data_IF_711222184649
#
_entry.id   IF_711222184649
#
_cell.length_a   1.000
_cell.length_b   1.000
_cell.length_c   1.000
_cell.angle_alpha   90.00
_cell.angle_beta   90.00
_cell.angle_gamma   90.00
#
_symmetry.space_group_name_H-M   'P 1'
#
loop_
_entity.id
_entity.type
_entity.pdbx_description
1 polymer ?
#
# COMPACT_ATOMS: atom_id res chain seq x y z
N UNK A 1 -24.88 21.30 11.72
CA UNK A 1 -25.03 19.89 11.84
C UNK A 1 -25.78 19.43 11.06
N UNK A 2 -25.86 17.89 10.87
CA UNK A 2 -26.38 17.46 9.66
C UNK A 2 -28.17 16.94 10.03
N UNK A 3 -28.86 17.65 9.02
CA UNK A 3 -30.24 16.91 9.74
C UNK A 3 -30.78 15.61 9.20
N UNK A 4 -30.64 15.21 10.36
CA UNK A 4 -30.96 13.39 10.78
C UNK A 4 -32.34 13.32 10.49
N UNK A 5 -33.45 14.15 10.33
CA UNK A 5 -34.40 14.31 9.90
C UNK A 5 -34.95 14.15 8.09
N UNK A 6 -33.64 13.91 7.33
CA UNK A 6 -33.53 13.76 5.74
C UNK A 6 -33.12 12.25 5.88
N UNK A 7 -32.26 11.49 6.52
CA UNK A 7 -32.13 9.62 6.27
C UNK A 7 -33.93 9.29 6.83
N UNK A 8 -34.14 8.50 5.43
CA UNK A 8 -34.76 7.90 5.87
C UNK A 8 -34.72 6.43 5.99
N UNK A 9 -34.41 5.87 6.87
CA UNK A 9 -34.40 4.13 7.54
C UNK A 9 -34.72 3.40 6.42
N UNK A 10 -35.81 3.83 6.04
CA UNK A 10 -36.71 2.61 5.13
C UNK A 10 -36.35 2.66 3.61
N UNK A 11 -35.92 3.84 3.01
CA UNK A 11 -35.38 3.66 1.95
C UNK A 11 -35.14 2.37 1.48
N UNK A 12 -35.70 1.57 0.60
CA UNK A 12 -35.17 0.42 -0.08
C UNK A 12 -34.19 0.66 -0.93
N UNK A 13 -33.47 1.88 -1.20
CA UNK A 13 -32.29 1.91 -1.69
C UNK A 13 -31.28 2.48 -0.82
N UNK A 14 -31.34 2.15 0.40
CA UNK A 14 -30.90 2.40 1.78
C UNK A 14 -31.00 1.21 2.31
N UNK A 15 -30.66 -0.04 1.76
CA UNK A 15 -29.97 -1.58 2.04
C UNK A 15 -28.76 -1.59 3.50
N UNK A 16 -29.48 -1.11 4.30
CA UNK A 16 -28.52 -1.25 5.35
C UNK A 16 -28.37 -2.93 5.69
N UNK A 17 -27.45 -3.38 5.36
CA UNK A 17 -27.20 -4.82 7.06
C UNK A 17 -28.01 -5.09 7.66
N UNK A 18 -28.79 -6.39 7.68
CA UNK A 18 -29.57 -6.70 8.61
C UNK A 18 -29.22 -7.16 9.89
N UNK A 19 -27.48 -7.65 9.63
CA UNK A 19 -26.60 -8.38 10.48
C UNK A 19 -26.44 -7.52 11.61
N UNK A 20 -26.47 -8.30 13.23
CA UNK A 20 -25.74 -7.75 14.35
C UNK A 20 -24.56 -7.44 14.19
N UNK A 21 -23.76 -6.51 14.21
CA UNK A 21 -22.34 -6.11 14.93
C UNK A 21 -22.29 -6.14 15.95
N UNK A 22 -21.19 -7.27 15.79
CA UNK A 22 -20.50 -6.47 17.35
C UNK A 22 -19.80 -5.71 17.58
N UNK A 23 -19.92 -4.73 18.48
CA UNK A 23 -18.91 -3.70 18.76
C UNK A 23 -18.11 -4.32 19.88
N UNK A 24 -17.00 -3.55 20.24
CA UNK A 24 -16.20 -4.09 21.41
C UNK A 24 -15.93 -2.31 22.26
N UNK A 25 -16.95 -2.21 23.44
CA UNK A 25 -17.42 -1.24 24.02
C UNK A 25 -16.16 -0.53 25.34
N UNK A 26 -15.42 -2.23 25.29
CA UNK A 26 -14.13 -1.39 26.30
C UNK A 26 -12.76 -0.90 25.19
N UNK A 27 -12.99 -1.13 23.99
CA UNK A 27 -11.64 -0.57 23.07
C UNK A 27 -12.22 0.83 22.65
N UNK A 28 -10.76 1.20 22.78
CA UNK A 28 -10.77 2.81 22.19
C UNK A 28 -11.12 2.75 20.78
N UNK A 29 -11.95 3.40 20.35
CA UNK A 29 -12.94 4.03 19.18
C UNK A 29 -11.81 4.42 18.19
N UNK A 30 -11.03 5.36 18.26
CA UNK A 30 -9.83 5.85 17.92
C UNK A 30 -8.73 5.16 18.26
N UNK A 31 -8.47 4.60 18.58
CA UNK A 31 -6.83 3.37 18.41
C UNK A 31 -7.06 3.58 16.94
N UNK A 32 -5.66 3.87 16.41
CA UNK A 32 -5.38 3.40 15.13
C UNK A 32 -4.94 2.10 15.20
N UNK A 33 -5.33 0.99 14.02
CA UNK A 33 -4.93 -0.43 13.78
C UNK A 33 -3.38 -0.30 13.28
N UNK A 34 -2.44 -0.86 14.24
CA UNK A 34 -1.46 -0.95 13.65
C UNK A 34 -1.32 -1.52 12.20
N UNK A 35 -0.63 -0.44 11.50
CA UNK A 35 0.03 -1.17 10.10
C UNK A 35 0.51 -2.11 9.41
N UNK A 36 0.76 -3.05 8.91
CA UNK A 36 0.75 -4.52 8.34
C UNK A 36 2.40 -4.45 8.56
N UNK A 37 2.95 -5.12 9.73
CA UNK A 37 4.08 -5.83 9.94
C UNK A 37 5.10 -5.45 8.48
N UNK A 38 6.62 -5.01 8.77
CA UNK A 38 7.22 -5.42 7.83
C UNK A 38 7.93 -6.91 7.55
N UNK A 39 7.64 -7.08 6.13
CA UNK A 39 7.99 -8.58 5.96
C UNK A 39 7.39 -9.12 4.26
N UNK A 40 7.43 -10.18 4.12
CA UNK A 40 6.66 -10.60 3.32
C UNK A 40 5.35 -11.39 3.65
N UNK A 41 4.32 -10.92 2.77
CA UNK A 41 2.93 -11.18 2.93
C UNK A 41 2.63 -11.50 1.26
N UNK A 42 1.57 -12.92 1.08
CA UNK A 42 0.53 -12.69 -0.11
C UNK A 42 -0.57 -12.03 0.40
N UNK A 43 -0.94 -11.25 -0.82
CA UNK A 43 -1.53 -10.03 -1.42
C UNK A 43 -2.58 -10.12 -2.35
N UNK A 44 -3.55 -10.24 -2.25
CA UNK A 44 -4.93 -9.87 -3.58
C UNK A 44 -4.23 -7.92 -4.14
N UNK A 45 -4.13 -8.25 -5.57
CA UNK A 45 -4.00 -6.71 -5.65
C UNK A 45 -5.17 -6.52 -7.21
N UNK A 46 -5.63 -5.30 -6.33
CA UNK A 46 -6.60 -4.31 -7.20
C UNK A 46 -6.32 -2.81 -7.44
N UNK A 47 -6.67 -2.09 -8.45
CA UNK A 47 -6.86 -0.89 -9.02
C UNK A 47 -7.16 -0.07 -7.53
N UNK A 48 -6.58 0.44 -6.88
CA UNK A 48 -7.13 1.90 -6.05
C UNK A 48 -8.30 2.50 -6.33
N UNK A 49 -9.18 3.17 -5.76
CA UNK A 49 -10.18 4.15 -5.93
C UNK A 49 -9.50 5.05 -6.60
N UNK A 50 -8.74 5.87 -7.05
CA UNK A 50 -7.99 6.81 -7.83
C UNK A 50 -7.69 6.33 -9.05
N UNK A 51 -7.47 4.93 -9.37
CA UNK A 51 -7.15 4.79 -10.65
C UNK A 51 -5.99 5.04 -11.04
N UNK A 52 -5.94 5.38 -12.45
CA UNK A 52 -5.29 5.61 -13.19
C UNK A 52 -5.16 7.70 -13.34
N UNK A 53 -3.77 8.30 -13.25
CA UNK A 53 -3.39 9.90 -13.81
C UNK A 53 -2.54 9.46 -14.61
N UNK A 54 -2.25 10.79 -15.04
CA UNK A 54 -0.91 10.69 -16.15
C UNK A 54 -0.10 11.96 -15.41
N UNK A 55 1.07 11.95 -15.95
CA UNK A 55 2.24 13.04 -15.56
C UNK A 55 2.87 13.31 -16.32
N UNK A 56 4.06 14.03 -16.01
CA UNK A 56 5.05 14.91 -17.34
C UNK A 56 6.06 15.10 -16.20
N UNK A 57 7.70 14.43 -16.03
CA UNK A 57 8.70 14.52 -16.01
C UNK A 57 9.07 16.22 -16.20
N UNK A 58 10.21 16.81 -15.05
CA UNK A 58 10.67 18.09 -15.40
C UNK A 58 11.25 17.70 -16.87
N UNK A 59 11.65 16.78 -17.72
CA UNK A 59 12.47 16.77 -18.65
C UNK A 59 11.39 16.15 -20.12
N UNK A 60 9.89 16.69 -19.62
CA UNK A 60 8.46 16.55 -20.71
C UNK A 60 8.81 14.94 -21.25
N UNK A 61 9.09 13.97 -20.49
CA UNK A 61 8.38 12.91 -20.54
C UNK A 61 7.45 12.57 -19.84
N UNK A 62 6.40 11.67 -20.83
CA UNK A 62 5.34 11.79 -20.44
C UNK A 62 5.05 10.07 -19.64
N UNK A 63 3.89 9.99 -18.69
CA UNK A 63 3.79 8.65 -18.19
C UNK A 63 2.61 8.68 -17.55
N UNK A 64 2.12 7.55 -17.49
CA UNK A 64 1.00 6.87 -16.44
C UNK A 64 1.24 6.57 -14.94
N UNK A 65 0.95 6.99 -14.14
CA UNK A 65 0.59 6.62 -12.91
C UNK A 65 -0.16 5.72 -12.02
N UNK A 66 -0.52 4.52 -11.59
CA UNK A 66 -1.62 3.80 -11.19
C UNK A 66 -1.38 3.93 -9.87
N UNK A 67 -2.66 3.82 -8.87
CA UNK A 67 -2.69 3.39 -7.16
C UNK A 67 -3.22 2.01 -7.30
N UNK A 68 -2.18 1.35 -6.68
CA UNK A 68 -2.52 -0.10 -6.64
C UNK A 68 -2.81 -0.13 -5.41
N UNK A 69 -4.38 -0.83 -4.61
CA UNK A 69 -4.63 -1.74 -3.51
C UNK A 69 -4.06 -3.31 -3.05
N UNK A 70 -3.12 -3.53 -2.17
CA UNK A 70 -2.83 -4.87 -1.67
C UNK A 70 -3.63 -5.28 -0.66
N UNK A 71 -4.93 -6.47 -0.97
CA UNK A 71 -5.22 -6.74 0.16
C UNK A 71 -4.49 -7.49 1.04
N UNK A 72 -3.74 -7.55 2.14
CA UNK A 72 -3.12 -8.62 2.82
C UNK A 72 -4.32 -10.15 2.82
N UNK A 73 -3.49 -11.53 2.41
CA UNK A 73 -4.08 -12.36 2.93
C UNK A 73 -3.59 -13.30 3.75
N UNK A 74 -4.11 -13.30 5.23
CA UNK A 74 -3.65 -13.76 6.14
C UNK A 74 -4.79 -14.29 6.70
N UNK A 75 -5.47 -15.29 6.94
CA UNK A 75 -6.55 -15.78 7.29
C UNK A 75 -6.07 -15.82 8.67
N UNK A 76 -7.20 -15.95 10.19
CA UNK A 76 -7.16 -15.55 11.42
C UNK A 76 -5.71 -14.62 11.80
N UNK A 77 -5.01 -14.06 10.50
CA UNK A 77 -4.35 -13.01 11.45
C UNK A 77 -4.68 -11.36 11.76
N UNK A 78 -4.48 -10.53 12.85
CA UNK A 78 -5.21 -9.17 13.02
C UNK A 78 -5.17 -8.31 11.66
N UNK A 79 -4.36 -8.66 10.85
CA UNK A 79 -4.21 -7.67 9.79
C UNK A 79 -4.42 -8.55 7.88
N UNK A 80 -5.40 -9.77 8.45
CA UNK A 80 -6.19 -9.89 7.38
C UNK A 80 -6.73 -8.78 6.58
N UNK A 81 -6.98 -9.15 5.14
CA UNK A 81 -7.71 -8.19 4.13
C UNK A 81 -7.77 -6.46 4.68
N UNK A 82 -6.08 -6.26 5.66
CA UNK A 82 -5.60 -5.02 5.28
C UNK A 82 -5.67 -4.38 4.66
N UNK A 83 -5.37 -3.07 3.78
CA UNK A 83 -5.23 -2.15 2.73
C UNK A 83 -4.18 -1.83 2.57
N UNK A 84 -2.96 -2.56 1.38
CA UNK A 84 -1.61 -1.50 1.64
C UNK A 84 -1.77 -0.88 0.25
N UNK A 85 -1.60 0.54 -0.14
CA UNK A 85 -1.16 0.97 -1.01
C UNK A 85 -0.10 1.48 -1.59
N UNK A 86 0.07 1.64 -2.83
CA UNK A 86 0.89 2.05 -3.72
C UNK A 86 0.67 3.04 -4.77
N UNK A 87 1.67 3.37 -5.44
CA UNK A 87 1.58 4.51 -6.48
C UNK A 87 2.93 4.11 -7.76
N UNK A 88 2.48 3.55 -8.46
CA UNK A 88 3.51 2.60 -9.44
C UNK A 88 3.29 3.89 -10.71
N UNK A 89 4.48 3.38 -11.94
CA UNK A 89 4.38 4.40 -12.85
C UNK A 89 5.10 3.39 -13.69
N UNK A 90 4.81 4.18 -14.91
CA UNK A 90 5.37 3.60 -16.44
C UNK A 90 6.83 3.96 -16.86
N UNK A 91 7.24 5.18 -16.07
CA UNK A 91 8.76 5.63 -16.49
C UNK A 91 9.82 4.42 -16.06
N UNK A 92 10.17 4.20 -17.04
CA UNK A 92 12.10 3.29 -16.60
C UNK A 92 13.03 3.74 -15.77
N UNK A 93 12.89 3.09 -14.55
CA UNK A 93 14.18 3.18 -13.77
C UNK A 93 15.54 2.61 -14.33
N UNK A 94 16.51 3.68 -14.11
CA UNK A 94 17.72 3.69 -15.18
C UNK A 94 18.52 2.01 -14.01
N UNK A 95 18.85 1.34 -13.32
CA UNK A 95 19.01 0.83 -12.65
C UNK A 95 18.76 -0.63 -12.85
N UNK A 96 17.35 -0.67 -13.55
CA UNK A 96 17.10 -2.10 -13.52
C UNK A 96 16.35 -2.03 -15.24
N UNK A 97 16.05 -0.81 -15.42
CA UNK A 97 16.27 -0.98 -17.27
C UNK A 97 14.69 -0.85 -17.58
N UNK A 98 13.88 -1.32 -16.00
CA UNK A 98 12.38 -1.67 -16.61
C UNK A 98 11.45 -0.36 -15.57
N UNK A 99 9.89 -0.58 -15.40
CA UNK A 99 9.16 0.09 -14.63
C UNK A 99 8.64 -0.56 -13.60
N UNK A 100 8.00 0.23 -12.98
CA UNK A 100 7.02 -0.60 -11.25
C UNK A 100 5.93 -1.08 -12.08
N UNK A 101 5.04 -0.49 -13.08
CA UNK A 101 4.00 -1.02 -13.40
C UNK A 101 4.46 -2.30 -14.35
N UNK A 102 5.42 -2.63 -14.83
CA UNK A 102 6.12 -3.44 -15.45
C UNK A 102 5.97 -4.89 -14.28
N UNK A 103 6.85 -4.50 -13.51
CA UNK A 103 7.09 -5.35 -12.04
C UNK A 103 5.73 -5.94 -11.77
N UNK A 104 5.16 -4.79 -11.22
CA UNK A 104 3.66 -5.99 -10.85
C UNK A 104 3.48 -6.62 -11.56
N UNK A 105 3.16 -5.99 -13.09
CA UNK A 105 2.57 -7.23 -14.02
C UNK A 105 3.03 -8.58 -14.03
N UNK A 106 4.87 -8.55 -14.29
CA UNK A 106 5.47 -9.71 -13.70
C UNK A 106 4.96 -10.64 -12.57
N UNK A 107 4.82 -9.76 -11.23
CA UNK A 107 4.49 -10.48 -10.25
C UNK A 107 3.09 -11.04 -10.39
N UNK A 108 2.17 -10.66 -10.88
CA UNK A 108 0.93 -10.86 -11.26
C UNK A 108 0.80 -12.16 -12.72
N UNK A 109 2.46 -12.49 -13.03
CA UNK A 109 2.24 -13.57 -13.99
C UNK A 109 1.78 -13.19 -15.11
N UNK A 110 1.36 -11.67 -15.59
CA UNK A 110 1.04 -11.30 -17.04
C UNK A 110 2.50 -11.39 -17.68
N UNK A 111 2.62 -11.72 -19.04
CA UNK A 111 3.49 -11.41 -20.34
C UNK A 111 3.33 -10.38 -20.45
N UNK A 112 4.71 -9.10 -20.45
CA UNK A 112 4.81 -8.23 -20.62
C UNK A 112 5.82 -8.18 -22.36
N UNK A 113 5.12 -7.80 -23.80
CA UNK A 113 5.83 -7.76 -24.33
C UNK A 113 7.11 -6.80 -24.26
N UNK A 114 8.39 -7.28 -24.54
CA UNK A 114 9.35 -6.31 -25.17
C UNK A 114 9.41 -5.22 -25.39
N UNK A 115 8.79 -4.63 -26.12
CA UNK A 115 8.30 -3.03 -26.66
C UNK A 115 6.96 -3.22 -26.59
N UNK A 116 6.20 -1.99 -25.90
CA UNK A 116 5.32 -1.89 -25.59
C UNK A 116 4.54 -0.27 -25.20
N UNK A 117 3.45 0.28 -26.06
CA UNK A 117 3.49 1.99 -25.28
C UNK A 117 3.05 2.29 -23.94
N UNK A 118 3.38 3.12 -23.13
CA UNK A 118 2.88 3.83 -22.44
C UNK A 118 1.28 3.33 -22.01
N UNK A 119 0.34 3.64 -23.02
CA UNK A 119 -1.16 3.20 -23.45
C UNK A 119 -1.39 1.90 -23.07
N UNK A 120 -0.79 1.17 -23.81
CA UNK A 120 -1.27 -0.69 -24.15
C UNK A 120 -0.49 -0.73 -22.62
N UNK A 121 0.93 -0.55 -21.82
CA UNK A 121 1.09 -0.95 -20.50
C UNK A 121 0.16 -0.75 -19.97
N UNK A 122 -0.27 0.83 -19.62
CA UNK A 122 -1.85 0.92 -18.76
C UNK A 122 -2.81 -0.10 -18.93
N UNK A 123 -3.19 -0.58 -20.37
CA UNK A 123 -4.30 -1.55 -20.49
C UNK A 123 -3.93 -2.76 -19.91
N UNK A 124 -3.05 -3.47 -20.15
CA UNK A 124 -2.46 -4.49 -19.95
C UNK A 124 -2.51 -4.69 -17.96
N UNK A 125 -2.12 -3.80 -17.61
CA UNK A 125 -2.41 -3.73 -16.09
C UNK A 125 -3.96 -3.43 -15.98
N UNK A 126 -4.88 -2.55 -16.17
CA UNK A 126 -6.07 -2.86 -15.86
C UNK A 126 -7.01 -4.10 -16.16
N UNK A 127 -6.62 -4.73 -17.22
CA UNK A 127 -6.91 -6.49 -17.72
C UNK A 127 -6.24 -6.99 -16.65
N UNK A 128 -5.15 -7.10 -15.87
CA UNK A 128 -3.89 -8.20 -15.09
C UNK A 128 -5.14 -7.82 -13.98
N UNK A 129 -5.39 -6.82 -13.60
CA UNK A 129 -5.56 -6.51 -12.04
C UNK A 129 -7.50 -6.55 -12.47
N UNK A 130 -7.99 -6.83 -13.38
CA UNK A 130 -9.34 -6.93 -12.91
C UNK A 130 -9.85 -8.73 -12.26
N UNK A 131 -8.71 -9.37 -12.93
CA UNK A 131 -8.49 -11.02 -12.37
C UNK A 131 -8.08 -11.07 -11.07
N UNK A 132 -8.14 -9.89 -10.48
CA UNK A 132 -7.60 -9.60 -8.05
C UNK A 132 -6.33 -10.76 -8.37
N UNK A 133 -5.18 -10.40 -9.28
CA UNK A 133 -4.22 -11.66 -9.42
C UNK A 133 -3.59 -11.61 -7.97
N UNK A 134 -3.49 -13.00 -7.18
CA UNK A 134 -2.82 -12.90 -5.68
C UNK A 134 -0.96 -13.23 -6.38
N UNK A 135 -0.37 -12.18 -5.05
CA UNK A 135 1.12 -11.92 -5.11
C UNK A 135 1.74 -12.21 -3.87
N UNK A 136 2.86 -12.44 -3.94
CA UNK A 136 3.79 -11.87 -2.61
C UNK A 136 4.55 -10.56 -2.90
N UNK A 137 3.86 -9.83 -1.60
CA UNK A 137 4.59 -8.50 -1.00
C UNK A 137 5.61 -8.19 -0.24
N UNK A 138 6.61 -7.64 -0.56
CA UNK A 138 7.51 -7.18 0.85
C UNK A 138 7.08 -5.46 1.39
N UNK A 139 6.45 -5.71 2.66
CA UNK A 139 5.99 -4.60 3.25
C UNK A 139 7.33 -3.55 4.11
N UNK A 140 7.15 -2.28 3.95
CA UNK A 140 7.69 -1.53 5.11
C UNK A 140 7.27 -0.47 5.49
N UNK A 141 7.27 -0.45 6.76
CA UNK A 141 6.61 1.00 7.34
C UNK A 141 7.38 1.89 7.22
N UNK A 142 6.55 3.24 7.14
CA UNK A 142 7.51 4.43 6.44
C UNK A 142 6.24 5.41 7.29
N UNK A 143 6.80 5.98 7.79
CA UNK A 143 6.43 7.47 8.27
C UNK A 143 6.51 9.01 7.91
N UNK A 144 5.62 9.66 6.98
CA UNK A 144 6.07 10.76 6.29
C UNK A 144 5.67 11.81 6.82
N UNK A 145 6.25 12.97 6.85
CA UNK A 145 6.02 14.19 7.32
C UNK A 145 5.72 15.34 6.29
N UNK A 146 4.63 15.61 6.17
CA UNK A 146 4.15 16.31 4.97
C UNK A 146 3.91 18.27 5.75
N UNK A 147 4.20 17.89 6.96
CA UNK A 147 4.08 19.29 7.60
C UNK A 147 5.10 20.87 6.68
N UNK A 148 4.12 21.89 7.07
CA UNK A 148 5.26 22.96 6.13
C UNK A 148 6.34 23.42 7.12
N UNK A 149 6.37 22.96 7.99
CA UNK A 149 7.44 23.29 8.73
C UNK A 149 8.95 22.36 7.90
N UNK A 150 8.43 20.85 7.40
CA UNK A 150 9.02 19.83 6.69
C UNK A 150 8.99 20.28 5.16
N UNK A 151 8.22 21.01 4.89
CA UNK A 151 8.60 21.59 3.47
C UNK A 151 9.37 22.89 3.35
N UNK A 152 9.57 23.27 4.45
CA UNK A 152 10.35 25.21 4.80
C UNK A 152 11.37 24.60 4.28
N UNK A 153 12.41 23.58 4.36
CA UNK A 153 13.73 23.01 4.56
C UNK A 153 13.85 23.07 2.63
N UNK A 154 14.50 24.33 2.48
CA UNK A 154 14.38 24.88 1.03
C UNK A 154 15.60 23.98 0.10
N UNK A 155 14.49 23.41 -0.91
CA UNK A 155 15.07 22.32 -1.57
C UNK A 155 15.94 23.48 -2.69
N UNK A 156 16.88 22.68 -3.40
CA UNK A 156 18.64 23.29 -4.39
C UNK A 156 17.85 24.78 -4.87
N UNK A 157 17.10 24.82 -5.07
CA UNK A 157 16.02 25.89 -6.26
C UNK A 157 14.79 26.87 -5.72
N UNK A 158 14.85 26.97 -4.23
CA UNK A 158 13.88 27.64 -3.85
C UNK A 158 12.15 27.59 -3.65
N UNK A 159 11.94 25.95 -4.28
CA UNK A 159 10.70 25.89 -3.94
C UNK A 159 10.64 24.65 -2.88
N UNK A 160 9.21 24.65 -2.08
CA UNK A 160 8.75 24.20 -1.14
C UNK A 160 9.28 22.34 -1.46
N UNK A 161 9.93 21.83 -0.36
CA UNK A 161 9.96 20.93 -0.34
C UNK A 161 8.84 20.09 -0.23
N UNK A 162 8.41 18.62 -1.09
CA UNK A 162 7.52 17.95 -0.66
C UNK A 162 6.71 17.36 0.58
N UNK A 163 7.82 17.43 1.51
CA UNK A 163 7.95 16.88 2.89
C UNK A 163 8.40 15.66 2.61
N UNK A 164 9.23 14.73 3.75
CA UNK A 164 10.47 13.67 4.00
C UNK A 164 9.39 12.59 4.61
N UNK A 165 9.98 11.38 3.92
CA UNK A 165 9.88 10.06 4.71
C UNK A 165 10.66 10.33 5.95
N UNK A 166 10.26 10.09 7.10
CA UNK A 166 10.89 10.53 8.75
C UNK A 166 12.00 9.54 9.26
N UNK A 167 11.11 8.28 9.45
CA UNK A 167 11.13 7.01 9.61
C UNK A 167 10.96 5.48 8.77
N UNK A 168 11.95 4.69 8.27
CA UNK A 168 11.47 3.43 7.47
C UNK A 168 11.59 2.25 8.40
N UNK A 169 11.15 1.31 8.04
CA UNK A 169 11.58 0.24 8.41
C UNK A 169 10.61 -0.06 9.82
N UNK A 170 10.03 -0.76 10.38
CA UNK A 170 9.30 -0.91 11.92
C UNK A 170 10.06 -0.74 12.87
N UNK A 171 11.51 -1.71 12.42
CA UNK A 171 12.76 -1.57 13.66
C UNK A 171 13.23 -0.60 14.28
N UNK A 172 13.03 0.60 13.43
CA UNK A 172 13.58 1.68 13.81
C UNK A 172 12.10 2.81 13.90
N UNK A 173 11.44 2.31 14.80
CA UNK A 173 10.20 2.80 15.41
C UNK A 173 10.40 2.23 16.55
N UNK A 174 10.11 3.35 17.76
CA UNK A 174 10.02 3.08 19.49
C UNK A 174 9.11 1.83 20.06
N UNK A 175 9.77 0.77 20.53
CA UNK A 175 9.06 -0.02 21.12
C UNK A 175 8.15 -0.04 22.63
N UNK A 176 7.40 0.19 22.62
CA UNK A 176 6.35 -0.07 24.05
C UNK A 176 6.54 -1.71 24.90
N UNK A 177 6.70 -2.25 24.04
CA UNK A 177 7.86 -3.66 24.88
C UNK A 177 8.10 -4.98 23.75
N UNK A 178 8.63 -5.70 24.31
CA UNK A 178 9.88 -5.95 22.91
C UNK A 178 8.80 -6.69 21.85
N UNK A 179 9.24 -6.36 20.73
CA UNK A 179 8.46 -7.16 19.63
C UNK A 179 7.03 -5.81 19.74
N UNK A 180 7.37 -5.47 20.23
CA UNK A 180 5.90 -4.06 19.99
C UNK A 180 6.30 -2.93 19.74
N UNK A 181 6.01 -2.28 18.59
CA UNK A 181 6.62 -1.27 18.00
C UNK A 181 5.18 0.20 18.22
N UNK A 182 5.78 1.17 18.72
CA UNK A 182 4.61 2.35 18.28
C UNK A 182 4.65 2.35 16.85
N UNK A 183 2.93 2.46 16.47
CA UNK A 183 3.45 3.05 15.01
C UNK A 183 2.71 4.77 15.08
N UNK A 184 2.98 5.54 15.77
CA UNK A 184 2.76 6.51 16.07
C UNK A 184 4.14 7.48 16.54
N UNK A 185 4.56 8.11 16.17
CA UNK A 185 5.92 9.02 16.66
C UNK A 185 5.91 10.57 16.02
N UNK A 186 6.89 11.28 16.93
CA UNK A 186 6.53 12.51 16.74
C UNK A 186 7.94 12.96 15.15
N UNK A 187 7.57 13.49 14.87
CA UNK A 187 8.49 14.42 13.64
C UNK A 187 10.05 14.91 13.99
N UNK A 188 10.69 14.67 14.13
CA UNK A 188 12.25 14.98 14.48
C UNK A 188 12.40 16.57 14.31
N UNK A 189 11.71 17.28 13.31
CA UNK A 189 12.41 18.37 12.79
C UNK A 189 10.76 19.43 12.93
N UNK A 190 9.46 18.50 13.52
CA UNK A 190 8.43 20.05 13.29
C UNK A 190 7.98 19.35 14.43
N UNK A 191 8.39 18.77 15.16
CA UNK A 191 7.40 17.61 16.56
C UNK A 191 5.89 17.29 15.82
N UNK A 192 5.16 17.41 15.01
CA UNK A 192 4.56 16.82 14.50
C UNK A 192 3.99 15.63 14.64
N UNK A 193 3.16 15.04 15.21
CA UNK A 193 2.81 13.62 15.25
C UNK A 193 2.80 13.00 13.67
N UNK A 194 2.95 11.95 13.51
CA UNK A 194 3.05 11.09 12.76
C UNK A 194 2.61 9.55 12.33
N UNK A 195 1.31 9.38 12.41
CA UNK A 195 1.48 7.40 12.13
C UNK A 195 2.08 6.91 10.74
N UNK A 196 3.00 5.49 11.15
CA UNK A 196 3.19 4.73 9.97
C UNK A 196 2.10 4.18 9.36
N UNK A 197 2.66 3.92 7.86
CA UNK A 197 1.67 3.38 6.59
C UNK A 197 2.51 2.15 6.68
N UNK A 198 2.47 1.18 6.34
CA UNK A 198 2.84 -0.16 5.32
C UNK A 198 2.92 0.48 4.09
N UNK A 199 3.74 0.06 3.55
CA UNK A 199 4.35 0.83 1.89
C UNK A 199 4.33 -0.95 0.98
N UNK A 200 4.63 -1.28 0.38
CA UNK A 200 5.15 -2.28 -0.91
C UNK A 200 6.36 -1.65 -1.20
N UNK A 201 7.44 -2.35 -0.96
CA UNK A 201 8.43 -2.00 -1.24
C UNK A 201 9.27 -3.09 -2.42
N UNK A 202 8.59 -4.68 -2.97
CA UNK A 202 8.28 -5.41 -3.95
C UNK A 202 7.35 -5.79 -4.02
N UNK A 203 7.43 -6.56 -5.25
CA UNK A 203 6.23 -7.67 -5.57
C UNK A 203 6.92 -9.09 -6.32
N UNK A 204 6.43 -9.86 -5.92
CA UNK A 204 6.59 -10.46 -6.52
C UNK A 204 5.97 -12.12 -6.93
N UNK A 205 6.60 -13.10 -8.00
CA UNK A 205 5.31 -13.88 -8.28
C UNK A 205 5.08 -14.89 -6.85
N UNK A 206 3.76 -15.73 -6.80
CA UNK A 206 3.72 -17.01 -5.92
C UNK A 206 4.94 -17.97 -6.59
N UNK A 207 5.91 -17.96 -6.36
CA UNK A 207 7.08 -19.60 -6.16
C UNK A 207 5.93 -20.40 -5.20
N UNK A 208 5.92 -21.40 -6.12
CA UNK A 208 5.03 -22.60 -5.56
C UNK A 208 6.30 -23.26 -4.88
N UNK A 209 6.86 -22.80 -3.63
CA UNK A 209 7.74 -23.70 -2.97
C UNK A 209 7.24 -25.32 -3.28
N UNK A 210 7.77 -26.12 -4.08
CA UNK A 210 7.96 -27.86 -3.81
C UNK A 210 7.49 -27.80 -2.40
N UNK A 211 6.83 -28.17 -1.68
CA UNK A 211 6.82 -28.59 0.05
C UNK A 211 7.91 -30.01 -0.06
N UNK A 212 8.90 -29.47 0.15
CA UNK A 212 9.76 -30.68 0.34
C UNK A 212 9.59 -31.55 1.77
N UNK A 213 8.33 -32.67 1.70
CA UNK A 213 7.97 -33.08 2.83
C UNK A 213 9.45 -33.79 3.30
N UNK A 214 9.64 -33.43 4.56
CA UNK A 214 10.56 -33.56 5.34
C UNK A 214 9.83 -35.67 5.28
N UNK A 215 10.32 -36.65 4.66
CA UNK A 215 10.45 -37.54 4.76
C UNK A 215 11.02 -38.22 5.88
N UNK A 216 10.74 -38.41 6.97
CA UNK A 216 11.01 -38.70 8.30
C UNK A 216 11.47 -40.06 8.14
N UNK A 217 12.15 -40.59 8.14
CA UNK A 217 12.94 -42.19 7.88
C UNK A 217 12.65 -42.62 9.14
N UNK A 218 11.63 -43.75 9.42
CA UNK A 218 11.70 -43.98 10.70
C UNK A 218 13.20 -45.30 10.73
N UNK A 219 13.80 -44.71 11.91
CA UNK A 219 14.88 -45.80 12.62
C UNK A 219 14.65 -46.64 13.36
#
# INVERSE_FOLDING_TARGET
MADLTKLDLNDPNLALPDEAVEYNLEGDAFAGIAPVPDGKHFATLSLGQKGFSQGTTKNGNKYIMASIEARIDAPGQPHDKAPVFDNIFTLKQQSSGTSSIVGVLQAAGATVPSKTTIAETARLLDQTLKGNPRVEIETRWEAFCGSDACKATTGKNGQPGKGKTVLRYQRNFPETKPGMHQHVVECPSCKNELSAKAKPRRYSAITNGAVQGDQEVPF
#
